data_IF_387844405608
#
_entry.id   IF_387844405608
#
_cell.length_a   1.000
_cell.length_b   1.000
_cell.length_c   1.000
_cell.angle_alpha   90.00
_cell.angle_beta   90.00
_cell.angle_gamma   90.00
#
_symmetry.space_group_name_H-M   'P 1'
#
loop_
_entity.id
_entity.type
_entity.pdbx_description
1 polymer ?
#
# COMPACT_ATOMS: atom_id res chain seq x y z
N UNK A 1 -41.50 -22.89 -5.86
CA UNK A 1 -42.31 -21.89 -6.92
C UNK A 1 -42.34 -21.86 -7.71
N UNK A 2 -43.50 -21.66 -8.40
CA UNK A 2 -43.92 -21.83 -10.28
C UNK A 2 -43.60 -20.11 -10.65
N UNK A 3 -42.25 -20.31 -11.37
CA UNK A 3 -42.23 -19.26 -11.66
C UNK A 3 -43.30 -18.56 -12.51
N UNK A 4 -43.78 -16.89 -12.74
CA UNK A 4 -44.03 -16.37 -13.77
C UNK A 4 -43.80 -16.57 -15.07
N UNK A 5 -45.16 -16.23 -15.97
CA UNK A 5 -44.65 -16.29 -17.08
C UNK A 5 -43.65 -15.54 -17.60
N UNK A 6 -43.44 -14.30 -17.23
CA UNK A 6 -42.52 -13.10 -17.35
C UNK A 6 -40.92 -13.67 -17.19
N UNK A 7 -41.36 -14.56 -15.62
CA UNK A 7 -39.86 -14.58 -15.04
C UNK A 7 -39.51 -15.43 -16.65
N UNK A 8 -40.24 -16.96 -16.67
CA UNK A 8 -39.98 -17.82 -18.11
C UNK A 8 -39.88 -17.26 -19.16
N UNK A 9 -39.93 -15.87 -19.62
CA UNK A 9 -39.83 -15.39 -20.88
C UNK A 9 -38.46 -14.24 -21.03
N UNK A 10 -37.74 -13.97 -19.34
CA UNK A 10 -36.69 -13.88 -19.61
C UNK A 10 -35.54 -14.97 -19.10
N UNK A 11 -35.94 -15.85 -19.01
CA UNK A 11 -34.70 -16.90 -18.66
C UNK A 11 -34.78 -17.13 -19.89
N UNK A 12 -35.44 -17.70 -21.24
CA UNK A 12 -35.41 -18.12 -22.45
C UNK A 12 -34.23 -16.94 -22.43
N UNK A 13 -34.52 -15.60 -23.30
CA UNK A 13 -34.03 -15.10 -23.45
C UNK A 13 -32.56 -15.15 -23.14
N UNK A 14 -32.43 -15.05 -22.16
CA UNK A 14 -30.90 -15.40 -21.39
C UNK A 14 -30.09 -16.72 -21.19
N UNK A 15 -31.20 -17.37 -21.67
CA UNK A 15 -30.54 -19.02 -21.78
C UNK A 15 -30.18 -19.00 -23.19
N UNK A 16 -30.63 -18.17 -24.06
CA UNK A 16 -30.59 -18.39 -25.73
C UNK A 16 -29.22 -17.41 -26.03
N UNK A 17 -29.46 -16.13 -25.08
CA UNK A 17 -28.05 -15.51 -25.39
C UNK A 17 -26.82 -16.27 -25.06
N UNK A 18 -26.88 -17.12 -23.69
CA UNK A 18 -25.80 -17.99 -23.03
C UNK A 18 -25.19 -18.66 -23.89
N UNK A 19 -26.51 -19.63 -24.48
CA UNK A 19 -26.21 -20.74 -25.76
C UNK A 19 -25.48 -20.11 -26.83
N UNK A 20 -25.98 -18.81 -27.25
CA UNK A 20 -25.18 -18.63 -28.29
C UNK A 20 -23.80 -17.86 -27.84
N UNK A 21 -23.39 -17.39 -26.81
CA UNK A 21 -22.31 -17.09 -26.48
C UNK A 21 -21.27 -18.49 -26.39
N UNK A 22 -21.73 -19.71 -25.78
CA UNK A 22 -21.08 -20.56 -25.73
C UNK A 22 -21.08 -21.35 -26.87
N UNK A 23 -21.33 -21.37 -27.69
CA UNK A 23 -21.83 -21.86 -28.88
C UNK A 23 -20.50 -21.13 -30.11
N UNK A 24 -21.03 -19.88 -30.12
CA UNK A 24 -19.72 -18.48 -30.88
C UNK A 24 -18.73 -19.29 -30.28
N UNK A 25 -18.30 -19.93 -29.05
CA UNK A 25 -16.65 -19.70 -28.57
C UNK A 25 -16.31 -21.77 -28.98
N UNK A 26 -16.81 -22.18 -29.73
CA UNK A 26 -17.00 -23.91 -29.94
C UNK A 26 -15.86 -23.62 -31.53
N UNK A 27 -14.85 -23.82 -30.72
CA UNK A 27 -13.41 -23.92 -31.87
C UNK A 27 -14.21 -25.40 -33.01
N UNK A 28 -14.26 -25.41 -33.72
CA UNK A 28 -15.04 -26.73 -35.01
C UNK A 28 -13.93 -27.37 -34.81
N UNK A 29 -14.26 -28.43 -34.01
CA UNK A 29 -14.28 -30.09 -34.34
C UNK A 29 -13.77 -30.10 -35.12
N UNK A 30 -12.12 -30.78 -35.70
CA UNK A 30 -12.13 -31.86 -36.60
C UNK A 30 -12.54 -32.96 -36.52
N UNK A 31 -13.12 -33.14 -37.63
CA UNK A 31 -13.98 -33.82 -38.17
C UNK A 31 -13.08 -35.30 -38.36
N UNK A 32 -12.36 -35.46 -39.25
CA UNK A 32 -11.30 -36.05 -39.59
C UNK A 32 -11.52 -36.43 -40.95
N UNK A 33 -12.13 -35.71 -41.43
CA UNK A 33 -12.47 -36.03 -42.78
C UNK A 33 -11.83 -35.80 -43.96
N UNK A 34 -10.90 -34.76 -43.53
CA UNK A 34 -10.09 -33.80 -44.57
C UNK A 34 -9.29 -35.48 -44.48
N UNK A 35 -8.69 -35.69 -43.45
CA UNK A 35 -7.26 -36.79 -43.45
C UNK A 35 -8.05 -38.21 -44.13
N UNK A 36 -9.67 -38.59 -44.47
CA UNK A 36 -10.11 -39.57 -45.34
C UNK A 36 -9.89 -38.95 -46.84
N UNK A 37 -10.75 -37.84 -46.70
CA UNK A 37 -10.40 -37.71 -48.41
C UNK A 37 -9.17 -37.61 -49.11
N UNK A 38 -8.16 -37.45 -48.43
CA UNK A 38 -6.71 -37.81 -48.76
C UNK A 38 -6.37 -38.62 -49.36
N UNK A 39 -6.76 -39.43 -48.35
CA UNK A 39 -6.19 -41.44 -47.97
C UNK A 39 -7.22 -41.56 -48.93
N UNK A 40 -8.22 -41.36 -49.89
CA UNK A 40 -9.14 -41.89 -51.10
C UNK A 40 -8.66 -40.80 -52.22
N UNK A 41 -7.61 -40.24 -52.12
CA UNK A 41 -7.17 -39.62 -53.82
C UNK A 41 -8.62 -38.90 -53.77
N UNK A 42 -9.45 -38.11 -52.90
CA UNK A 42 -10.60 -37.35 -53.75
C UNK A 42 -10.06 -35.75 -53.70
N UNK A 43 -10.31 -35.16 -54.71
CA UNK A 43 -9.80 -33.92 -54.73
C UNK A 43 -10.92 -32.66 -53.65
N UNK A 44 -10.32 -32.13 -52.67
CA UNK A 44 -10.90 -31.51 -51.99
C UNK A 44 -10.40 -29.80 -52.48
N UNK A 45 -11.28 -28.58 -52.32
CA UNK A 45 -10.64 -27.53 -52.09
C UNK A 45 -11.81 -26.48 -50.77
N UNK A 46 -10.47 -25.97 -50.54
CA UNK A 46 -11.15 -24.97 -48.70
C UNK A 46 -12.05 -24.00 -49.40
N UNK A 47 -13.62 -24.09 -48.78
CA UNK A 47 -14.51 -23.21 -49.20
C UNK A 47 -14.29 -22.03 -48.80
N UNK A 48 -13.23 -21.53 -47.93
CA UNK A 48 -12.41 -19.95 -47.79
C UNK A 48 -11.50 -19.62 -48.81
N UNK A 49 -11.30 -20.97 -49.72
CA UNK A 49 -10.49 -20.25 -50.96
C UNK A 49 -11.04 -20.25 -52.44
N UNK A 50 -12.58 -20.91 -52.17
CA UNK A 50 -13.34 -20.75 -53.55
C UNK A 50 -14.40 -19.45 -53.00
N UNK A 51 -14.58 -18.62 -51.95
CA UNK A 51 -15.44 -18.13 -51.59
C UNK A 51 -14.72 -16.67 -51.37
N UNK A 52 -13.48 -16.55 -50.72
CA UNK A 52 -12.75 -15.57 -50.91
C UNK A 52 -12.62 -14.61 -52.18
N UNK A 53 -12.71 -13.65 -52.83
CA UNK A 53 -12.03 -12.66 -53.89
C UNK A 53 -10.78 -12.62 -53.60
N UNK A 54 -9.60 -12.97 -54.21
CA UNK A 54 -8.09 -12.38 -53.94
C UNK A 54 -8.58 -11.47 -53.53
N UNK A 55 -8.82 -10.83 -52.70
CA UNK A 55 -8.10 -9.11 -51.62
C UNK A 55 -6.78 -9.60 -51.36
N UNK A 56 -5.99 -8.82 -52.26
CA UNK A 56 -4.95 -8.52 -51.90
C UNK A 56 -4.75 -7.54 -50.76
N UNK A 57 -4.29 -8.19 -49.31
CA UNK A 57 -4.73 -7.39 -48.45
C UNK A 57 -3.15 -6.78 -48.23
N UNK A 58 -2.71 -5.45 -48.97
CA UNK A 58 -1.54 -5.05 -48.26
C UNK A 58 -1.62 -4.36 -47.11
N UNK A 59 -1.02 -5.16 -46.61
CA UNK A 59 -0.49 -5.11 -45.37
C UNK A 59 0.22 -3.54 -45.31
N UNK A 60 -0.16 -2.52 -44.84
CA UNK A 60 0.60 -1.55 -45.00
C UNK A 60 1.02 -1.28 -43.43
N UNK A 61 2.32 -1.44 -43.52
CA UNK A 61 3.64 -1.15 -42.34
C UNK A 61 3.19 0.20 -41.96
N UNK A 62 2.50 0.28 -41.06
CA UNK A 62 2.21 1.62 -40.32
C UNK A 62 3.64 1.28 -39.19
N UNK A 63 4.42 2.54 -39.71
CA UNK A 63 5.60 2.58 -38.51
C UNK A 63 5.09 3.35 -37.14
N UNK A 64 4.38 2.30 -36.57
CA UNK A 64 3.45 2.55 -35.32
C UNK A 64 4.32 3.18 -33.99
N UNK A 65 5.68 3.39 -34.40
CA UNK A 65 6.67 3.89 -33.20
C UNK A 65 6.18 5.90 -32.79
N UNK A 66 5.83 6.34 -34.05
CA UNK A 66 5.47 7.84 -33.74
C UNK A 66 4.12 8.35 -33.27
N UNK A 67 2.57 7.03 -33.88
CA UNK A 67 1.54 7.81 -33.77
C UNK A 67 0.71 6.42 -32.38
N UNK A 68 1.42 5.24 -32.39
CA UNK A 68 0.51 4.54 -31.16
C UNK A 68 1.47 5.10 -30.09
N UNK A 69 1.11 4.38 -28.92
CA UNK A 69 2.11 3.66 -27.87
C UNK A 69 2.72 2.32 -28.27
N UNK A 70 3.83 2.49 -28.06
CA UNK A 70 4.22 0.91 -27.94
C UNK A 70 3.75 -0.15 -27.54
N UNK A 71 3.58 -1.20 -28.31
CA UNK A 71 3.42 -2.30 -27.41
C UNK A 71 3.53 -2.49 -26.49
N UNK A 72 3.19 -2.84 -25.47
CA UNK A 72 3.66 -3.83 -24.00
C UNK A 72 4.68 -5.03 -24.30
N UNK A 73 5.74 -4.47 -24.10
CA UNK A 73 6.98 -5.67 -24.43
C UNK A 73 6.03 -6.96 -23.22
N UNK A 74 6.05 -7.91 -23.79
CA UNK A 74 6.08 -9.06 -23.27
C UNK A 74 6.68 -9.44 -22.18
N UNK A 75 5.99 -10.11 -21.02
CA UNK A 75 6.76 -10.42 -19.75
C UNK A 75 7.36 -11.77 -19.87
N UNK A 76 8.62 -12.45 -20.77
CA UNK A 76 9.11 -13.25 -21.44
C UNK A 76 10.38 -13.30 -20.94
N UNK A 77 11.48 -13.60 -20.80
CA UNK A 77 12.65 -13.99 -20.90
C UNK A 77 13.77 -13.28 -21.27
N UNK A 78 13.10 -12.54 -22.95
CA UNK A 78 13.44 -11.30 -23.17
C UNK A 78 13.30 -10.24 -22.85
N UNK A 79 12.44 -10.03 -21.93
CA UNK A 79 12.01 -8.66 -21.35
C UNK A 79 13.84 -8.04 -20.53
N UNK A 80 13.58 -6.85 -20.81
CA UNK A 80 15.08 -5.98 -20.17
C UNK A 80 15.36 -6.21 -18.46
N UNK A 81 13.69 -6.18 -17.90
CA UNK A 81 13.82 -6.46 -16.70
C UNK A 81 13.44 -7.75 -15.90
N UNK A 82 14.16 -8.76 -17.13
CA UNK A 82 14.19 -10.27 -16.45
C UNK A 82 15.19 -10.75 -15.43
N UNK A 83 15.03 -11.40 -14.40
CA UNK A 83 16.31 -11.96 -13.57
C UNK A 83 15.52 -13.72 -13.71
N UNK A 84 17.26 -14.32 -13.76
CA UNK A 84 16.98 -15.58 -13.43
C UNK A 84 16.53 -15.87 -11.34
N UNK A 85 17.11 -15.03 -11.34
CA UNK A 85 17.47 -14.89 -9.08
C UNK A 85 15.59 -14.05 -9.12
N UNK A 86 15.06 -14.62 -8.33
CA UNK A 86 14.05 -14.22 -7.74
C UNK A 86 13.99 -12.99 -7.03
N UNK A 87 13.63 -11.94 -7.44
CA UNK A 87 13.89 -11.00 -6.29
C UNK A 87 12.58 -11.52 -4.82
N UNK A 88 12.56 -10.93 -4.12
CA UNK A 88 11.18 -10.86 -3.09
C UNK A 88 11.24 -9.31 -2.40
N UNK A 89 9.78 -9.34 -2.60
CA UNK A 89 8.80 -7.77 -2.78
C UNK A 89 8.11 -7.47 -1.72
N UNK A 90 8.90 -6.63 -1.29
CA UNK A 90 8.07 -6.22 0.25
C UNK A 90 6.92 -4.85 -0.69
N UNK A 91 5.56 -4.96 -0.80
CA UNK A 91 4.60 -3.70 -1.52
C UNK A 91 3.65 -3.59 -0.52
N UNK A 92 3.07 -2.15 -0.74
CA UNK A 92 1.97 -1.47 -0.20
C UNK A 92 0.45 -2.70 0.13
N UNK A 93 0.60 -3.67 -0.64
CA UNK A 93 -0.41 -4.34 -0.36
C UNK A 93 -0.67 -5.29 0.39
N UNK A 94 0.86 -6.00 0.58
CA UNK A 94 1.36 -6.86 1.15
C UNK A 94 0.78 -7.36 2.78
N UNK A 95 1.39 -7.93 3.39
CA UNK A 95 1.15 -8.01 4.96
C UNK A 95 1.78 -9.17 5.17
N UNK A 96 2.91 -8.83 6.53
CA UNK A 96 3.92 -9.95 6.88
C UNK A 96 2.95 -11.19 8.07
N UNK A 97 2.95 -12.28 7.46
CA UNK A 97 2.10 -13.25 7.95
C UNK A 97 2.55 -13.12 9.76
N UNK A 98 3.63 -13.08 10.41
CA UNK A 98 3.59 -13.29 11.91
C UNK A 98 3.87 -11.69 12.37
N UNK A 99 3.51 -10.94 11.79
CA UNK A 99 2.51 -9.17 12.03
C UNK A 99 4.05 -8.59 12.91
N UNK A 100 4.35 -8.38 14.21
CA UNK A 100 4.61 -7.00 14.77
C UNK A 100 6.26 -7.59 14.72
N UNK A 101 6.59 -9.10 15.05
CA UNK A 101 7.47 -9.65 15.64
C UNK A 101 8.09 -10.31 14.51
N UNK A 102 7.44 -10.78 13.36
CA UNK A 102 8.25 -10.98 11.80
C UNK A 102 8.94 -9.75 11.67
N UNK A 103 7.76 -8.27 11.70
CA UNK A 103 8.47 -7.04 11.13
C UNK A 103 9.99 -6.77 12.46
N UNK A 104 9.76 -6.62 13.16
CA UNK A 104 10.83 -6.16 14.23
C UNK A 104 12.34 -7.25 13.71
N UNK A 105 12.45 -8.60 13.58
CA UNK A 105 13.44 -9.30 13.50
C UNK A 105 13.76 -8.91 11.75
N UNK A 106 12.92 -9.17 10.88
CA UNK A 106 13.24 -8.36 9.46
C UNK A 106 13.64 -7.08 9.52
N UNK A 107 13.61 -6.05 10.06
CA UNK A 107 14.02 -4.90 10.59
C UNK A 107 15.39 -4.72 11.17
N UNK A 108 15.67 -5.43 12.04
CA UNK A 108 16.67 -5.70 12.76
C UNK A 108 16.11 -4.65 14.21
N UNK A 109 15.23 -4.47 14.50
CA UNK A 109 14.48 -3.48 15.30
C UNK A 109 13.98 -4.23 16.59
N UNK A 110 14.55 -3.74 17.56
CA UNK A 110 13.97 -3.77 19.35
C UNK A 110 12.52 -2.93 19.60
N UNK A 111 11.74 -3.12 20.16
CA UNK A 111 10.72 -2.43 20.46
C UNK A 111 10.64 -2.00 22.05
N UNK A 112 10.84 -0.25 21.84
CA UNK A 112 11.50 0.26 23.08
C UNK A 112 9.75 0.26 24.32
N UNK A 113 10.23 -0.49 25.37
CA UNK A 113 9.08 -0.30 26.53
C UNK A 113 9.06 1.18 27.06
N UNK A 114 7.71 1.77 26.39
CA UNK A 114 7.56 3.45 26.98
C UNK A 114 6.11 3.24 26.92
N UNK A 115 5.16 3.82 28.10
CA UNK A 115 3.90 3.86 28.11
C UNK A 115 3.72 5.30 27.03
N UNK A 116 4.09 5.76 27.22
CA UNK A 116 4.23 7.14 26.03
C UNK A 116 5.23 7.19 25.09
N UNK A 117 4.76 7.99 23.81
CA UNK A 117 6.27 8.25 22.84
C UNK A 117 6.89 9.42 23.46
N UNK A 118 8.38 9.33 22.96
CA UNK A 118 9.18 10.68 23.64
C UNK A 118 8.82 11.65 23.03
N UNK A 119 8.52 12.10 21.98
CA UNK A 119 7.76 13.14 21.61
C UNK A 119 6.68 13.79 22.33
N UNK A 120 5.96 12.68 23.06
CA UNK A 120 4.52 13.52 24.12
C UNK A 120 5.16 13.69 25.30
N UNK A 121 6.02 13.64 25.74
CA UNK A 121 6.81 13.89 27.17
C UNK A 121 6.93 15.32 27.70
N UNK A 122 6.97 16.14 26.31
CA UNK A 122 7.06 17.81 26.21
C UNK A 122 6.45 17.99 26.10
N UNK A 123 5.05 17.60 25.60
CA UNK A 123 3.93 18.05 25.36
C UNK A 123 2.63 17.93 26.64
N UNK A 124 2.59 19.63 26.96
CA UNK A 124 1.40 19.69 27.65
C UNK A 124 0.00 19.04 26.90
N UNK A 125 -0.10 17.52 27.07
CA UNK A 125 -1.72 17.29 26.73
C UNK A 125 -3.15 17.94 27.70
N UNK A 126 -3.39 19.07 27.04
CA UNK A 126 -4.85 19.95 27.31
C UNK A 126 -5.79 19.49 26.91
N UNK A 127 -6.81 19.23 27.96
CA UNK A 127 -7.77 17.67 27.78
C UNK A 127 -8.96 19.37 27.20
N UNK A 128 -8.62 20.16 26.80
CA UNK A 128 -9.67 21.16 26.51
C UNK A 128 -9.09 22.42 25.59
N UNK A 129 -8.75 21.71 23.89
CA UNK A 129 -8.01 22.17 22.87
C UNK A 129 -8.88 23.29 22.55
N UNK A 130 -8.29 24.42 22.11
CA UNK A 130 -9.67 25.60 21.61
C UNK A 130 -9.53 25.29 19.81
N UNK A 131 -8.96 23.89 19.57
CA UNK A 131 -8.92 23.65 18.07
C UNK A 131 -9.72 22.52 17.55
N UNK A 132 -10.85 21.80 18.72
CA UNK A 132 -11.11 20.37 18.60
C UNK A 132 -12.22 20.69 17.52
N UNK A 133 -12.95 22.50 17.72
CA UNK A 133 -14.42 22.85 16.91
C UNK A 133 -13.88 22.55 15.19
N UNK A 134 -12.30 22.82 14.86
CA UNK A 134 -11.49 22.59 13.74
C UNK A 134 -11.31 21.16 13.15
N UNK A 135 -11.35 20.06 14.13
CA UNK A 135 -10.70 18.81 13.78
C UNK A 135 -12.16 18.32 13.23
N UNK A 136 -13.56 18.52 14.40
CA UNK A 136 -14.46 17.77 13.99
C UNK A 136 -15.49 18.16 12.53
N UNK A 137 -14.87 19.57 12.27
CA UNK A 137 -14.81 20.34 11.11
C UNK A 137 -13.93 19.66 9.81
N UNK A 138 -12.70 19.22 10.18
CA UNK A 138 -11.98 18.13 9.17
C UNK A 138 -12.20 17.08 9.29
N UNK A 139 -12.95 16.42 10.33
CA UNK A 139 -13.79 14.70 10.07
C UNK A 139 -15.27 14.88 9.32
N UNK A 140 -16.30 15.83 9.55
CA UNK A 140 -16.94 15.94 8.82
C UNK A 140 -16.83 16.34 7.42
N UNK A 141 -16.13 16.99 6.94
CA UNK A 141 -15.77 17.53 6.04
C UNK A 141 -15.03 16.15 4.96
N UNK A 142 -14.54 16.02 5.54
CA UNK A 142 -13.72 14.19 4.65
C UNK A 142 -14.55 13.11 4.73
N UNK A 143 -15.80 12.88 5.41
CA UNK A 143 -16.46 11.46 5.95
C UNK A 143 -17.68 11.47 5.30
N UNK A 144 -18.29 13.31 5.55
CA UNK A 144 -19.78 13.13 5.47
C UNK A 144 -19.97 14.15 4.27
N UNK A 145 -19.51 15.07 4.49
CA UNK A 145 -19.90 16.34 2.99
C UNK A 145 -19.59 16.38 1.96
N UNK A 146 -18.58 15.29 1.55
CA UNK A 146 -18.57 15.25 0.11
C UNK A 146 -18.70 14.14 -0.58
N UNK A 147 -19.17 15.10 -2.08
CA UNK A 147 -19.88 14.77 -2.38
C UNK A 147 -20.06 13.86 -3.52
N UNK A 148 -19.04 13.20 -3.32
CA UNK A 148 -18.71 11.84 -4.40
C UNK A 148 -19.64 10.80 -4.30
N UNK A 149 -20.05 10.37 -5.68
CA UNK A 149 -20.99 8.81 -5.15
C UNK A 149 -20.20 7.82 -6.23
N UNK A 150 -19.27 7.16 -5.27
CA UNK A 150 -18.58 5.79 -6.55
C UNK A 150 -19.07 4.80 -5.81
N UNK A 151 -19.50 3.53 -6.73
CA UNK A 151 -19.72 2.39 -6.30
C UNK A 151 -18.91 1.95 -5.27
N UNK A 152 -19.30 1.52 -3.65
CA UNK A 152 -18.58 0.83 -3.35
C UNK A 152 -18.06 -0.76 -3.41
N UNK A 153 -17.39 -1.46 -2.21
CA UNK A 153 -17.03 -2.59 -2.42
C UNK A 153 -18.59 -3.52 -2.35
N UNK A 154 -18.73 -4.84 -2.23
CA UNK A 154 -19.43 -5.77 -1.53
C UNK A 154 -19.48 -5.65 -0.58
N UNK A 155 -20.28 -5.71 0.33
CA UNK A 155 -20.40 -6.05 1.55
C UNK A 155 -20.42 -7.29 1.46
N UNK A 156 -20.09 -8.16 2.56
CA UNK A 156 -19.73 -9.63 2.69
C UNK A 156 -20.09 -9.74 4.07
N UNK A 157 -21.01 -10.33 4.52
CA UNK A 157 -21.75 -11.10 5.65
C UNK A 157 -20.84 -12.65 5.99
N UNK A 158 -19.69 -12.15 6.95
CA UNK A 158 -19.33 -13.76 7.15
C UNK A 158 -20.69 -14.46 7.29
N UNK A 159 -21.57 -14.42 8.57
CA UNK A 159 -22.98 -15.29 8.51
C UNK A 159 -23.58 -15.38 7.20
N UNK A 160 -23.69 -14.81 6.23
CA UNK A 160 -24.51 -15.18 5.24
C UNK A 160 -23.67 -14.96 3.84
N UNK A 161 -22.73 -15.72 3.46
CA UNK A 161 -21.72 -15.41 2.33
C UNK A 161 -22.39 -15.32 0.90
N UNK A 162 -23.82 -16.32 1.10
CA UNK A 162 -24.79 -16.68 0.15
C UNK A 162 -25.50 -15.24 -0.61
N UNK A 163 -25.62 -14.32 0.76
CA UNK A 163 -26.45 -13.23 0.55
C UNK A 163 -26.00 -11.64 -0.16
N UNK A 164 -26.74 -11.73 -1.54
CA UNK A 164 -25.77 -10.54 -1.93
C UNK A 164 -26.61 -9.04 -1.61
N UNK A 165 -26.39 -8.30 -0.55
CA UNK A 165 -26.35 -7.00 -0.97
C UNK A 165 -26.15 -5.67 -1.37
N UNK A 166 -27.10 -5.01 -1.65
CA UNK A 166 -27.05 -3.90 -2.86
C UNK A 166 -25.72 -3.21 -2.80
N UNK A 167 -25.53 -2.87 -3.82
CA UNK A 167 -24.54 -2.12 -3.51
C UNK A 167 -24.69 -0.69 -3.28
N UNK A 168 -24.15 0.08 -1.99
CA UNK A 168 -23.87 1.10 -1.75
C UNK A 168 -22.88 1.79 -2.77
N UNK A 169 -23.82 3.44 -2.58
CA UNK A 169 -22.83 4.37 -3.78
C UNK A 169 -22.28 5.51 -2.61
N UNK A 170 -21.40 6.07 -2.36
CA UNK A 170 -20.62 7.17 -1.74
C UNK A 170 -18.84 7.51 -1.78
N UNK A 171 -18.26 7.79 -0.71
CA UNK A 171 -17.05 8.58 -0.68
C UNK A 171 -16.03 6.72 -0.85
N UNK A 172 -15.06 6.23 -1.46
CA UNK A 172 -14.11 5.61 -1.22
C UNK A 172 -13.12 5.37 -0.12
N UNK A 173 -12.71 4.58 0.69
CA UNK A 173 -12.03 4.26 1.67
C UNK A 173 -10.79 5.22 1.50
N UNK A 174 -10.23 4.98 -0.20
CA UNK A 174 -8.90 5.90 -0.31
C UNK A 174 -8.70 7.22 -0.34
N UNK A 175 -10.07 7.95 -0.93
CA UNK A 175 -10.79 9.00 -0.47
C UNK A 175 -10.65 9.72 0.61
N UNK A 176 -11.41 9.12 1.85
CA UNK A 176 -12.28 9.34 3.07
C UNK A 176 -10.29 9.77 3.47
N UNK A 177 -9.34 8.51 3.52
CA UNK A 177 -8.20 8.33 4.24
C UNK A 177 -7.29 10.20 3.45
N UNK A 178 -7.16 9.99 2.51
CA UNK A 178 -6.55 11.27 2.22
C UNK A 178 -7.21 12.50 2.41
N UNK A 179 -8.23 12.58 2.33
CA UNK A 179 -9.02 14.03 2.46
C UNK A 179 -8.82 14.20 4.00
N UNK A 180 -8.81 13.34 4.94
CA UNK A 180 -9.18 13.17 6.48
C UNK A 180 -7.34 13.17 6.52
N UNK A 181 -6.09 12.68 6.05
CA UNK A 181 -5.22 13.29 6.47
C UNK A 181 -4.13 14.28 5.93
N UNK A 182 -4.81 14.35 4.66
CA UNK A 182 -4.55 16.03 4.38
C UNK A 182 -5.19 17.25 5.10
N UNK A 183 -6.02 17.35 5.57
CA UNK A 183 -7.03 17.85 6.50
C UNK A 183 -6.44 18.48 7.38
N UNK A 184 -6.35 17.17 8.35
CA UNK A 184 -5.22 17.40 9.64
C UNK A 184 -3.73 17.34 9.76
N UNK A 185 -3.19 17.26 8.52
CA UNK A 185 -1.86 17.82 8.74
C UNK A 185 -1.44 18.84 8.49
N UNK A 186 -2.90 19.58 7.43
CA UNK A 186 -2.95 20.95 6.64
C UNK A 186 -3.00 21.71 7.96
N UNK A 187 -4.29 21.13 9.17
CA UNK A 187 -4.53 21.95 10.16
C UNK A 187 -3.41 22.38 11.52
N UNK A 188 -2.27 20.96 11.33
CA UNK A 188 -1.06 21.19 12.47
C UNK A 188 0.22 22.00 11.88
N UNK A 189 -0.47 22.44 10.57
CA UNK A 189 1.22 23.60 9.76
C UNK A 189 0.65 24.37 10.00
N UNK A 190 -1.06 24.86 10.08
CA UNK A 190 -1.75 26.21 10.29
C UNK A 190 -1.74 26.48 11.68
N UNK A 191 -1.57 25.42 12.56
CA UNK A 191 -1.55 25.96 13.73
C UNK A 191 -0.05 26.19 14.43
N UNK A 192 0.86 25.95 13.47
CA UNK A 192 2.72 26.14 13.73
C UNK A 192 3.18 26.65 12.37
N UNK A 193 2.82 28.10 12.18
CA UNK A 193 3.40 28.88 10.85
C UNK A 193 5.39 28.93 11.13
N UNK A 194 5.58 28.75 12.13
CA UNK A 194 6.88 28.95 12.31
C UNK A 194 8.01 28.05 11.71
N UNK A 195 7.03 26.83 11.57
CA UNK A 195 7.99 25.81 10.85
C UNK A 195 7.53 25.36 9.82
N UNK A 196 6.67 26.01 9.05
CA UNK A 196 6.81 26.01 7.89
C UNK A 196 8.15 26.26 6.78
N UNK A 197 8.71 27.43 7.33
CA UNK A 197 10.00 27.83 6.72
C UNK A 197 11.04 26.55 6.58
N UNK A 198 11.06 25.54 7.49
CA UNK A 198 11.89 24.34 7.84
C UNK A 198 11.05 23.47 7.49
N UNK A 199 9.87 23.04 6.69
CA UNK A 199 9.17 21.85 6.35
C UNK A 199 8.20 22.19 5.10
N UNK A 200 8.11 21.17 4.83
CA UNK A 200 6.89 21.27 3.37
C UNK A 200 6.17 19.82 3.75
N UNK A 201 5.18 20.17 3.37
CA UNK A 201 4.05 19.14 2.96
C UNK A 201 4.30 19.01 1.11
N UNK A 202 4.13 17.50 1.05
CA UNK A 202 4.29 16.86 -0.23
C UNK A 202 2.93 16.16 0.06
N UNK A 203 1.84 16.21 -0.67
CA UNK A 203 0.68 15.37 -0.72
C UNK A 203 1.45 14.23 -1.52
N UNK A 204 0.77 13.34 -1.45
CA UNK A 204 1.23 12.03 -2.42
C UNK A 204 0.34 11.53 -3.27
N UNK A 205 0.66 10.00 -4.20
CA UNK A 205 1.15 9.02 -3.73
C UNK A 205 2.70 9.33 -4.15
N UNK A 206 3.48 9.26 -3.30
CA UNK A 206 5.37 9.44 -2.93
C UNK A 206 5.81 7.98 -3.40
N UNK A 207 6.50 7.67 -4.40
CA UNK A 207 7.20 6.30 -3.98
C UNK A 207 8.88 6.20 -3.43
N UNK A 208 8.72 5.41 -2.65
CA UNK A 208 10.18 5.15 -1.82
C UNK A 208 10.60 3.55 -2.59
N UNK A 209 11.82 3.15 -2.88
CA UNK A 209 12.32 2.19 -3.28
C UNK A 209 13.44 1.57 -2.61
N UNK A 210 13.67 0.90 -1.83
CA UNK A 210 15.14 0.23 -1.25
C UNK A 210 15.63 -0.78 -1.46
N UNK A 211 16.67 -1.63 -1.86
CA UNK A 211 17.16 -3.09 -2.19
C UNK A 211 18.08 -3.91 -1.26
N UNK A 212 17.18 -4.78 -0.93
CA UNK A 212 18.10 -5.32 0.08
C UNK A 212 18.88 -6.64 0.20
N UNK A 213 20.28 -6.98 0.12
CA UNK A 213 20.22 -8.20 0.32
C UNK A 213 20.91 -8.86 1.63
N UNK A 214 20.05 -10.07 2.26
CA UNK A 214 20.44 -10.71 3.17
C UNK A 214 20.27 -12.28 2.65
N UNK A 215 21.04 -12.84 3.48
CA UNK A 215 21.00 -14.25 3.30
C UNK A 215 21.07 -14.96 2.39
N UNK A 216 22.09 -14.38 1.36
CA UNK A 216 21.96 -14.11 -0.06
C UNK A 216 20.44 -14.28 -1.21
N UNK A 217 19.73 -13.83 -0.39
CA UNK A 217 18.67 -13.48 -1.21
C UNK A 217 18.47 -11.79 -1.30
N UNK A 218 17.94 -11.37 -2.91
CA UNK A 218 17.57 -9.87 -2.88
C UNK A 218 15.76 -9.47 -2.36
N UNK A 219 16.08 -8.72 -1.78
CA UNK A 219 15.17 -8.25 -1.55
C UNK A 219 14.43 -6.59 -1.72
N UNK A 220 13.34 -6.62 -1.88
CA UNK A 220 12.94 -4.95 -2.76
C UNK A 220 12.02 -4.65 -1.93
N UNK A 221 11.92 -3.48 -0.83
CA UNK A 221 11.52 -2.73 -0.55
C UNK A 221 10.58 -1.80 -1.41
N UNK A 222 9.35 -1.60 -1.70
CA UNK A 222 8.46 -0.48 -2.57
C UNK A 222 7.26 -0.18 -1.79
N UNK A 223 7.86 1.21 -1.08
CA UNK A 223 6.37 1.70 -0.43
C UNK A 223 5.89 2.99 -0.37
N UNK A 224 4.55 3.25 -0.93
CA UNK A 224 4.04 4.81 -0.78
C UNK A 224 4.04 5.59 0.03
N UNK A 225 3.99 6.52 0.89
CA UNK A 225 3.76 7.46 1.52
C UNK A 225 2.61 8.44 0.74
N UNK A 226 1.55 8.20 1.19
CA UNK A 226 0.40 9.32 0.78
C UNK A 226 0.43 10.31 1.10
N UNK A 227 1.01 11.22 2.06
CA UNK A 227 1.56 12.71 2.74
C UNK A 227 3.21 12.68 3.10
N UNK A 228 3.79 12.87 2.80
CA UNK A 228 5.29 13.57 3.32
C UNK A 228 5.14 14.97 3.89
N UNK A 229 5.51 14.51 5.24
CA UNK A 229 6.53 16.11 5.91
C UNK A 229 7.32 15.61 5.43
N UNK A 230 8.33 16.74 4.92
CA UNK A 230 9.98 16.55 4.34
C UNK A 230 10.58 18.04 5.60
N UNK A 231 11.61 17.91 5.97
CA UNK A 231 12.15 19.07 6.63
C UNK A 231 13.59 19.62 6.37
N UNK A 232 14.13 20.65 6.78
CA UNK A 232 15.54 21.04 6.39
C UNK A 232 16.46 20.06 7.28
N UNK A 233 16.19 20.00 8.53
CA UNK A 233 16.76 19.39 9.48
C UNK A 233 16.29 18.15 10.01
N UNK A 234 17.07 17.26 9.94
CA UNK A 234 17.02 15.78 10.76
C UNK A 234 16.44 15.50 12.48
N UNK A 235 15.73 14.71 12.71
CA UNK A 235 15.46 14.74 13.85
C UNK A 235 16.26 14.49 14.52
N UNK A 236 16.26 14.64 15.92
CA UNK A 236 17.38 14.21 16.68
C UNK A 236 17.10 12.94 16.88
N UNK A 237 18.69 11.98 17.37
CA UNK A 237 18.77 10.64 17.87
C UNK A 237 17.62 10.83 18.98
N UNK A 238 17.27 9.77 19.38
CA UNK A 238 15.75 9.57 21.19
C UNK A 238 17.39 9.03 21.41
N UNK A 239 18.17 7.92 21.33
CA UNK A 239 18.59 7.13 22.45
C UNK A 239 20.27 6.89 21.32
N UNK A 240 21.06 6.40 22.42
CA UNK A 240 22.23 6.41 21.54
C UNK A 240 22.19 4.85 20.65
N UNK A 241 22.83 4.56 19.84
CA UNK A 241 23.11 2.98 19.17
C UNK A 241 23.69 2.21 20.08
N UNK A 242 24.77 2.56 20.85
CA UNK A 242 25.30 1.46 21.71
C UNK A 242 24.24 0.91 22.79
N UNK A 243 23.16 1.48 22.87
CA UNK A 243 22.36 1.04 24.56
C UNK A 243 21.34 0.28 23.27
N UNK A 244 21.24 -0.09 22.13
CA UNK A 244 20.38 -1.19 21.95
C UNK A 244 21.15 -2.42 21.47
N UNK A 245 22.55 -2.59 21.43
CA UNK A 245 23.08 -3.77 21.49
C UNK A 245 22.98 -4.72 22.63
N UNK A 246 22.54 -4.46 23.45
CA UNK A 246 21.75 -5.87 24.85
C UNK A 246 20.48 -5.81 24.48
N UNK A 247 19.84 -5.50 23.61
CA UNK A 247 18.37 -5.76 23.40
C UNK A 247 17.79 -7.11 22.74
N UNK A 248 16.88 -8.06 23.15
CA UNK A 248 16.78 -8.70 22.80
C UNK A 248 15.79 -8.85 21.55
N UNK A 249 16.06 -9.17 20.55
CA UNK A 249 14.95 -9.14 19.38
C UNK A 249 14.15 -10.59 19.88
N UNK A 250 12.46 -10.45 19.08
CA UNK A 250 12.16 -11.76 19.31
C UNK A 250 11.90 -12.88 19.20
N UNK A 251 12.01 -14.12 19.51
CA UNK A 251 12.66 -15.00 18.76
C UNK A 251 10.86 -15.40 18.04
N UNK A 252 11.43 -16.22 16.40
CA UNK A 252 10.05 -16.40 15.46
C UNK A 252 10.24 -17.27 15.17
N UNK A 253 11.03 -18.67 15.54
CA UNK A 253 11.31 -19.80 15.02
C UNK A 253 10.13 -20.83 15.08
N UNK A 254 9.65 -21.44 14.27
CA UNK A 254 10.27 -21.78 13.06
C UNK A 254 10.17 -21.20 11.88
N UNK A 255 9.27 -19.55 12.05
CA UNK A 255 9.01 -18.81 10.85
C UNK A 255 10.14 -18.37 10.33
N UNK A 256 10.48 -18.01 8.58
CA UNK A 256 11.69 -17.06 8.38
C UNK A 256 11.08 -15.79 8.09
N UNK A 257 11.61 -15.17 8.67
CA UNK A 257 11.86 -13.60 8.27
C UNK A 257 11.19 -13.12 7.24
N UNK A 258 11.44 -13.66 6.28
CA UNK A 258 11.29 -13.50 5.09
C UNK A 258 9.94 -13.89 4.25
N UNK A 259 9.02 -14.54 5.10
CA UNK A 259 7.95 -15.40 4.68
C UNK A 259 6.79 -14.15 4.27
N UNK A 260 5.82 -14.58 3.62
CA UNK A 260 5.43 -13.58 2.79
C UNK A 260 5.22 -12.19 1.86
N UNK A 261 6.64 -12.35 1.58
CA UNK A 261 7.61 -11.34 0.46
C UNK A 261 7.14 -12.23 -0.52
N UNK A 262 6.50 -11.52 -1.89
CA UNK A 262 6.28 -12.29 -2.91
C UNK A 262 7.85 -12.33 -3.88
N UNK A 263 7.74 -13.55 -4.13
CA UNK A 263 8.83 -13.56 -5.08
C UNK A 263 8.59 -13.14 -6.92
N UNK A 264 9.49 -12.00 -7.72
CA UNK A 264 9.12 -11.69 -8.55
C UNK A 264 10.68 -11.86 -9.47
N UNK A 265 10.58 -12.25 -10.64
CA UNK A 265 11.48 -12.24 -11.95
C UNK A 265 11.59 -11.25 -12.54
N UNK A 266 10.74 -10.53 -12.41
CA UNK A 266 10.99 -9.01 -13.12
C UNK A 266 11.06 -8.26 -12.44
N UNK A 267 12.39 -7.26 -11.95
CA UNK A 267 12.72 -6.43 -10.90
C UNK A 267 13.71 -5.40 -11.85
N UNK A 268 13.58 -4.15 -11.17
CA UNK A 268 14.94 -3.67 -11.03
C UNK A 268 15.40 -3.08 -9.93
N UNK A 269 16.39 -3.58 -9.38
CA UNK A 269 16.77 -3.50 -8.02
C UNK A 269 17.82 -1.79 -7.77
N UNK A 270 17.22 -1.06 -7.96
CA UNK A 270 17.82 -0.11 -7.79
C UNK A 270 16.70 1.19 -6.53
N UNK A 271 17.74 1.95 -5.67
CA UNK A 271 16.94 2.40 -4.90
C UNK A 271 16.42 3.61 -5.13
N UNK A 272 15.00 3.64 -4.84
CA UNK A 272 14.55 4.82 -5.60
C UNK A 272 14.38 6.39 -4.15
N UNK A 273 14.69 7.33 -3.93
CA UNK A 273 14.51 8.47 -3.09
C UNK A 273 13.92 9.45 -3.91
N UNK A 274 12.91 10.39 -3.92
CA UNK A 274 11.31 11.23 -5.13
C UNK A 274 12.05 12.65 -3.96
N UNK A 275 13.06 12.80 -3.42
CA UNK A 275 13.35 14.07 -3.18
C UNK A 275 14.97 14.31 -3.71
N UNK A 276 15.08 15.49 -4.72
CA UNK A 276 16.28 16.10 -5.14
C UNK A 276 17.22 16.25 -3.92
N UNK A 277 18.24 15.64 -4.95
CA UNK A 277 19.89 16.33 -3.74
C UNK A 277 19.70 17.80 -3.29
N UNK A 278 19.46 18.45 -4.33
CA UNK A 278 19.60 19.78 -4.57
C UNK A 278 18.66 20.67 -3.10
N UNK A 279 17.87 19.95 -2.96
CA UNK A 279 16.58 20.32 -2.16
C UNK A 279 16.83 20.35 -0.59
N UNK A 280 17.23 21.61 -0.40
CA UNK A 280 17.41 22.19 0.89
C UNK A 280 16.37 21.36 2.23
N UNK A 281 14.90 20.97 1.93
CA UNK A 281 13.92 20.24 2.68
C UNK A 281 13.95 18.54 2.25
N UNK A 282 14.71 17.75 2.55
CA UNK A 282 15.28 16.79 1.81
C UNK A 282 14.82 15.84 3.13
N UNK A 283 15.03 16.08 3.90
CA UNK A 283 15.04 15.19 5.49
C UNK A 283 13.43 14.64 5.29
N UNK A 284 13.55 13.33 5.06
CA UNK A 284 12.18 12.31 5.75
C UNK A 284 11.60 12.92 7.28
N UNK A 285 11.08 13.31 7.68
CA UNK A 285 10.62 14.08 8.64
C UNK A 285 9.23 13.36 9.24
N UNK A 286 8.28 12.92 9.04
CA UNK A 286 6.61 12.84 9.28
C UNK A 286 6.28 12.19 7.72
N UNK A 287 5.65 10.84 7.80
CA UNK A 287 4.89 10.06 6.97
C UNK A 287 3.88 9.38 7.30
N UNK A 288 2.73 9.58 6.57
CA UNK A 288 1.21 9.31 6.69
C UNK A 288 1.20 8.40 5.71
N UNK A 289 0.55 7.56 6.19
CA UNK A 289 0.21 5.96 5.60
C UNK A 289 -1.11 5.63 5.75
N UNK A 290 -1.90 5.23 4.60
CA UNK A 290 -3.03 4.77 4.24
C UNK A 290 -3.29 3.06 4.25
N UNK A 291 -4.05 3.04 5.33
CA UNK A 291 -4.72 1.39 5.00
C UNK A 291 -5.90 1.67 4.75
N UNK A 292 -6.08 1.04 3.85
CA UNK A 292 -7.15 0.60 2.73
C UNK A 292 -7.75 -1.11 2.99
N UNK A 293 -8.99 -1.49 3.69
CA UNK A 293 -9.35 -2.90 3.96
C UNK A 293 -9.67 -3.81 2.75
N UNK A 294 -9.80 -2.67 1.37
CA UNK A 294 -10.36 -3.24 0.08
C UNK A 294 -8.66 -3.33 -0.72
N UNK A 295 -8.00 -3.02 -0.48
CA UNK A 295 -6.50 -2.65 -1.53
C UNK A 295 -5.45 -3.78 -0.37
N UNK A 296 -5.30 -3.51 0.95
CA UNK A 296 -4.40 -4.43 1.41
C UNK A 296 -5.37 -5.61 2.26
N UNK A 297 -4.83 -6.90 1.71
CA UNK A 297 -5.31 -8.20 2.20
C UNK A 297 -4.23 -8.76 2.27
N UNK A 298 -4.53 -10.11 3.06
CA UNK A 298 -3.64 -11.22 3.31
C UNK A 298 -3.58 -12.19 1.99
N UNK A 299 -2.79 -12.78 2.41
CA UNK A 299 -2.15 -14.00 1.03
C UNK A 299 -3.63 -14.58 1.06
N UNK A 300 -3.99 -14.95 2.50
CA UNK A 300 -4.97 -16.24 2.13
C UNK A 300 -6.53 -15.83 2.99
N UNK A 301 -6.65 -14.65 2.35
CA UNK A 301 -8.28 -13.84 2.06
C UNK A 301 -8.64 -13.72 3.17
N UNK A 302 -7.72 -13.64 4.74
CA UNK A 302 -8.12 -13.68 6.26
C UNK A 302 -8.03 -11.88 6.36
N UNK A 303 -8.74 -11.47 7.07
CA UNK A 303 -8.98 -9.91 7.50
C UNK A 303 -7.40 -10.07 8.13
N UNK A 304 -6.91 -8.37 7.99
CA UNK A 304 -5.23 -8.36 8.65
C UNK A 304 -5.72 -8.30 10.23
N UNK A 305 -4.41 -8.93 10.79
CA UNK A 305 -4.87 -8.41 12.42
C UNK A 305 -4.05 -7.48 12.20
N UNK A 306 -4.41 -6.91 14.24
CA UNK A 306 -4.01 -5.79 14.36
C UNK A 306 -2.51 -5.84 14.38
N UNK A 307 -1.77 -7.20 14.72
CA UNK A 307 0.00 -7.18 14.78
C UNK A 307 -0.03 -7.21 13.07
N UNK A 308 -0.64 -7.52 12.09
CA UNK A 308 -0.11 -7.00 10.96
C UNK A 308 -0.14 -5.57 10.19
N UNK A 309 -1.64 -5.10 11.00
CA UNK A 309 -1.44 -3.51 11.28
C UNK A 309 -0.16 -2.64 11.54
N UNK A 310 -0.05 -3.21 13.02
CA UNK A 310 1.21 -2.59 13.66
C UNK A 310 2.63 -2.99 12.70
N UNK A 311 2.97 -4.41 11.74
CA UNK A 311 3.67 -4.41 11.50
C UNK A 311 4.00 -3.70 10.22
N UNK A 312 3.18 -3.17 9.50
CA UNK A 312 3.25 -2.23 8.27
C UNK A 312 3.49 -1.25 8.78
N UNK A 313 2.98 -0.60 10.05
CA UNK A 313 4.14 0.86 9.97
C UNK A 313 5.65 0.41 9.93
N UNK A 314 5.54 -0.14 11.13
CA UNK A 314 7.40 -0.71 10.80
C UNK A 314 7.82 -0.57 9.56
N UNK A 315 7.31 -1.65 9.12
CA UNK A 315 8.07 -2.08 7.32
C UNK A 315 7.98 -0.89 6.97
N UNK A 316 6.75 -0.31 6.35
CA UNK A 316 7.39 1.22 5.54
C UNK A 316 8.24 2.28 6.20
N UNK A 317 7.96 2.43 8.02
CA UNK A 317 8.89 3.33 8.37
C UNK A 317 10.37 3.12 8.00
N UNK A 318 10.53 1.87 7.85
CA UNK A 318 12.13 1.00 7.55
C UNK A 318 12.42 1.62 6.32
N UNK A 319 11.62 1.11 5.37
CA UNK A 319 11.80 1.33 4.06
C UNK A 319 12.08 2.83 3.73
N UNK A 320 11.72 3.93 4.50
CA UNK A 320 11.16 5.15 4.06
C UNK A 320 13.19 6.09 4.70
N UNK A 321 13.19 5.43 6.20
CA UNK A 321 14.62 5.42 6.67
C UNK A 321 15.23 5.14 6.18
N UNK A 322 15.41 3.48 5.37
CA UNK A 322 16.33 3.06 4.62
C UNK A 322 16.42 3.93 3.37
N UNK A 323 15.87 4.31 2.28
CA UNK A 323 15.80 5.27 1.17
C UNK A 323 16.78 6.55 1.51
N UNK A 324 16.53 6.73 2.67
CA UNK A 324 16.93 8.29 3.22
C UNK A 324 18.39 7.81 3.43
N UNK A 325 18.77 7.00 4.24
CA UNK A 325 20.59 6.55 4.51
C UNK A 325 20.89 6.00 2.96
N UNK A 326 20.61 5.38 2.49
CA UNK A 326 21.13 4.86 0.98
C UNK A 326 21.35 6.32 0.33
N UNK A 327 19.82 7.19 -0.24
CA UNK A 327 20.73 8.56 0.04
C UNK A 327 21.92 9.81 0.34
N UNK A 328 21.40 9.10 1.48
CA UNK A 328 22.53 10.30 2.31
C UNK A 328 23.89 9.85 2.87
N UNK A 329 24.25 8.62 2.75
CA UNK A 329 25.44 7.83 3.10
C UNK A 329 26.18 6.95 1.76
N UNK A 330 24.80 6.44 0.85
CA UNK A 330 25.38 5.43 -0.24
C UNK A 330 24.75 4.12 0.21
N UNK A 331 25.22 2.86 -0.52
CA UNK A 331 24.50 1.61 -0.32
C UNK A 331 25.41 0.82 0.81
N UNK A 332 26.79 1.64 0.54
CA UNK A 332 27.83 0.69 1.49
C UNK A 332 28.04 0.49 2.94
N UNK A 333 27.18 1.43 3.29
CA UNK A 333 27.41 1.93 4.85
C UNK A 333 26.37 1.05 5.26
N UNK A 334 26.56 0.35 6.44
CA UNK A 334 26.38 -0.58 7.01
C UNK A 334 25.59 0.20 8.46
N UNK A 335 26.50 0.29 9.29
CA UNK A 335 26.41 1.09 10.56
C UNK A 335 26.31 2.37 10.37
N UNK A 336 25.43 3.33 10.30
CA UNK A 336 25.06 4.71 10.30
C UNK A 336 25.81 5.89 11.37
N UNK A 337 26.52 6.66 10.86
CA UNK A 337 27.73 7.54 10.89
C UNK A 337 26.84 8.41 12.18
N UNK A 338 25.60 8.44 11.65
CA UNK A 338 24.42 9.39 12.26
C UNK A 338 23.02 8.73 12.16
N UNK A 339 22.65 8.23 12.90
CA UNK A 339 20.83 7.40 13.59
C UNK A 339 20.02 8.19 12.26
N UNK A 340 18.68 7.63 11.48
CA UNK A 340 18.10 8.69 11.26
C UNK A 340 16.52 8.28 11.60
N UNK A 341 15.94 9.15 12.48
CA UNK A 341 14.68 8.70 13.07
C UNK A 341 13.44 9.54 12.07
N UNK A 342 12.43 8.52 11.31
CA UNK A 342 11.31 8.61 11.10
C UNK A 342 10.13 8.25 11.64
N UNK A 343 9.53 9.04 11.64
CA UNK A 343 7.62 9.17 12.65
C UNK A 343 7.19 8.83 11.75
N UNK A 344 5.97 8.04 11.33
CA UNK A 344 5.21 7.54 10.79
C UNK A 344 3.99 7.28 11.32
N UNK A 345 2.80 7.49 11.00
CA UNK A 345 1.37 7.44 10.70
C UNK A 345 0.59 6.80 9.94
N UNK A 346 0.33 5.76 10.77
CA UNK A 346 -1.01 4.96 9.77
C UNK A 346 -2.28 5.20 10.09
N UNK A 347 -3.14 5.29 9.19
CA UNK A 347 -4.57 5.82 9.73
C UNK A 347 -5.29 4.38 8.61
N UNK A 348 -6.89 4.46 9.07
CA UNK A 348 -7.83 3.86 8.28
C UNK A 348 -9.22 4.75 8.52
N UNK A 349 -9.12 6.74 8.02
CA UNK A 349 -9.57 7.19 8.78
C UNK A 349 -10.57 7.27 9.75
N UNK A 350 -10.95 6.34 10.54
CA UNK A 350 -10.82 6.24 11.78
C UNK A 350 -10.27 5.88 13.14
N UNK A 351 -9.26 4.77 12.40
CA UNK A 351 -8.27 3.94 13.50
C UNK A 351 -6.46 5.28 13.23
N UNK A 352 -5.71 5.23 14.08
CA UNK A 352 -4.78 6.07 14.26
C UNK A 352 -3.52 4.94 14.64
N UNK A 353 -2.79 4.93 14.16
CA UNK A 353 -1.21 3.81 15.11
C UNK A 353 0.04 5.12 14.54
N UNK A 354 0.49 5.28 15.80
CA UNK A 354 1.86 6.15 15.77
C UNK A 354 3.11 5.78 16.12
N UNK A 355 3.64 5.63 15.38
CA UNK A 355 5.11 5.09 15.36
C UNK A 355 6.20 6.02 15.18
N UNK A 356 7.36 5.78 16.05
CA UNK A 356 8.55 6.24 15.60
C UNK A 356 9.95 5.11 15.17
N UNK A 357 10.72 5.19 14.48
CA UNK A 357 11.16 4.44 13.71
C UNK A 357 12.87 5.28 13.87
N UNK A 358 13.68 4.71 14.64
CA UNK A 358 15.85 5.41 14.66
C UNK A 358 16.06 4.06 13.71
N UNK A 359 16.46 4.30 13.01
CA UNK A 359 17.79 4.04 12.41
C UNK A 359 18.81 3.88 12.67
N UNK A 360 19.74 3.33 13.24
CA UNK A 360 20.74 2.74 13.75
C UNK A 360 21.52 2.08 12.55
N UNK A 361 21.28 0.80 12.03
CA UNK A 361 22.36 0.22 11.01
C UNK A 361 21.39 -0.66 10.17
N UNK A 362 21.71 -0.61 8.94
CA UNK A 362 20.82 -0.66 7.71
C UNK A 362 21.33 -2.68 7.39
N UNK A 363 22.00 -3.41 8.43
CA UNK A 363 22.44 -4.98 8.33
C UNK A 363 20.84 -5.40 9.14
N UNK A 364 20.96 -6.92 8.43
CA UNK A 364 20.36 -7.75 9.27
C UNK A 364 20.91 -8.12 10.20
N UNK A 365 20.16 -8.83 11.26
CA UNK A 365 20.35 -9.03 12.83
C UNK A 365 21.74 -10.14 12.88
N UNK A 366 22.01 -10.64 11.93
CA UNK A 366 23.01 -11.95 12.33
C UNK A 366 24.43 -10.72 11.73
N UNK A 367 24.63 -9.64 10.75
CA UNK A 367 25.71 -9.05 10.42
C UNK A 367 26.23 -8.88 11.81
N UNK A 368 25.41 -7.62 12.60
CA UNK A 368 25.60 -6.81 13.40
C UNK A 368 24.80 -6.96 14.64
N UNK A 369 25.31 -6.83 15.98
CA UNK A 369 25.21 -6.29 17.12
C UNK A 369 24.27 -5.14 17.69
N UNK A 370 24.03 -4.17 16.48
CA UNK A 370 23.93 -3.01 16.87
C UNK A 370 22.22 -3.52 16.28
N UNK A 371 21.26 -2.92 16.99
CA UNK A 371 20.06 -2.75 16.85
C UNK A 371 19.21 -1.41 16.42
N UNK A 372 17.99 -1.46 15.59
CA UNK A 372 17.47 -0.45 15.48
C UNK A 372 16.28 -0.39 16.37
N UNK A 373 16.21 1.16 16.97
CA UNK A 373 14.82 1.24 18.04
C UNK A 373 13.65 1.80 17.41
N UNK A 374 12.53 1.04 17.67
CA UNK A 374 11.16 1.33 17.45
C UNK A 374 10.56 1.73 18.51
N UNK A 375 9.30 2.96 18.57
CA UNK A 375 8.51 3.21 19.24
C UNK A 375 7.22 2.92 18.79
N UNK A 376 6.10 2.46 19.94
CA UNK A 376 4.78 2.37 18.94
C UNK A 376 3.97 2.71 19.82
N UNK A 377 2.74 3.13 19.79
CA UNK A 377 1.22 2.92 20.85
C UNK A 377 0.23 2.29 20.29
N UNK A 378 -0.04 1.65 21.33
CA UNK A 378 -1.45 0.71 20.65
C UNK A 378 -2.45 1.57 19.83
N UNK A 379 -3.22 1.04 18.80
CA UNK A 379 -4.45 1.48 17.65
C UNK A 379 -5.07 2.50 18.16
N UNK A 380 -5.34 3.91 18.35
CA UNK A 380 -6.01 4.49 19.00
C UNK A 380 -7.23 5.06 17.70
N UNK A 381 -8.37 4.71 18.06
CA UNK A 381 -10.09 5.29 17.65
C UNK A 381 -9.53 7.08 17.45
N UNK A 382 -10.08 8.05 16.45
CA UNK A 382 -10.60 8.84 16.35
C UNK A 382 -11.53 9.62 16.57
N UNK A 383 -12.94 8.51 16.63
CA UNK A 383 -13.91 8.85 16.73
C UNK A 383 -14.82 7.76 16.94
N UNK A 384 -15.97 7.23 17.76
CA UNK A 384 -16.91 5.83 17.56
C UNK A 384 -17.86 6.05 16.18
N UNK A 385 -18.27 6.80 16.18
CA UNK A 385 -19.33 7.04 14.79
C UNK A 385 -19.02 8.05 14.30
N UNK A 386 -19.09 8.15 12.87
CA UNK A 386 -19.14 9.40 12.54
C UNK A 386 -20.32 9.04 10.73
N UNK A 387 -21.47 9.64 11.42
CA UNK A 387 -22.48 9.10 10.08
C UNK A 387 -23.83 10.03 10.42
N UNK A 388 -24.81 9.99 9.28
CA UNK A 388 -25.69 10.73 9.31
C UNK A 388 -27.15 10.16 10.35
N UNK A 389 -27.30 10.72 11.62
CA UNK A 389 -28.20 10.20 12.58
C UNK A 389 -29.02 11.06 12.87
N UNK A 390 -30.15 10.42 12.39
CA UNK A 390 -32.05 11.09 11.84
C UNK A 390 -31.73 12.16 11.17
N UNK A 391 -30.45 11.77 9.74
CA UNK A 391 -30.38 13.17 9.08
C UNK A 391 -29.36 14.04 9.23
N UNK A 392 -29.20 13.86 10.66
CA UNK A 392 -28.10 15.06 10.94
C UNK A 392 -26.45 14.36 10.91
N UNK A 393 -25.83 15.23 10.18
CA UNK A 393 -24.52 14.96 10.09
C UNK A 393 -23.82 14.58 11.66
N UNK A 394 -23.35 13.85 12.59
CA UNK A 394 -23.01 13.69 14.27
C UNK A 394 -21.77 12.88 13.58
N UNK A 395 -21.08 13.28 14.81
CA UNK A 395 -19.73 12.64 15.59
C UNK A 395 -20.11 12.18 17.20
N UNK A 396 -19.75 10.99 16.85
CA UNK A 396 -19.80 10.17 18.57
C UNK A 396 -18.41 10.33 18.90
N UNK A 397 -18.23 10.08 20.42
CA UNK A 397 -16.72 9.42 20.69
C UNK A 397 -15.38 10.10 20.60
N UNK A 398 -15.69 11.53 20.06
CA UNK A 398 -14.43 11.96 19.46
C UNK A 398 -13.35 12.18 20.25
N UNK A 399 -12.36 11.49 19.82
CA UNK A 399 -10.63 11.45 20.85
C UNK A 399 -9.97 12.61 20.23
N UNK A 400 -9.91 13.73 21.55
CA UNK A 400 -8.33 14.93 21.02
C UNK A 400 -7.17 14.13 21.14
N UNK A 401 -7.31 12.95 21.66
CA UNK A 401 -5.62 12.31 21.54
C UNK A 401 -4.81 11.97 20.12
N UNK A 402 -5.63 11.92 19.68
CA UNK A 402 -5.32 11.24 18.10
C UNK A 402 -4.55 12.59 17.25
N UNK A 403 -5.54 14.00 17.55
CA UNK A 403 -4.99 14.97 17.06
C UNK A 403 -3.96 15.47 18.09
N UNK A 404 -3.96 15.46 19.27
CA UNK A 404 -2.82 15.91 19.46
C UNK A 404 -1.94 15.14 19.58
N UNK A 405 -1.49 14.40 19.44
CA UNK A 405 -0.62 13.13 18.95
C UNK A 405 0.50 13.39 17.86
N UNK A 406 -0.54 13.73 17.04
CA UNK A 406 -0.35 14.00 15.41
C UNK A 406 0.29 15.42 15.57
N UNK A 407 -0.08 16.48 16.22
CA UNK A 407 0.86 17.81 16.08
C UNK A 407 1.69 17.59 17.51
N UNK A 408 1.92 16.77 18.23
CA UNK A 408 2.85 16.07 18.44
C UNK A 408 4.08 16.46 17.62
N UNK A 409 3.81 15.17 16.84
CA UNK A 409 4.67 14.53 15.58
C UNK A 409 4.85 15.52 14.81
N UNK A 410 4.00 16.19 14.55
CA UNK A 410 4.49 17.75 13.81
C UNK A 410 5.77 18.51 14.18
N UNK A 411 5.31 18.89 15.69
CA UNK A 411 5.95 19.89 16.37
C UNK A 411 7.28 19.30 16.61
N UNK A 412 7.51 18.03 16.40
CA UNK A 412 8.72 17.77 17.26
C UNK A 412 10.14 17.69 16.02
N UNK A 413 11.45 18.11 16.49
CA UNK A 413 12.32 18.67 15.83
C UNK A 413 14.02 18.03 15.89
#
# INVERSE_FOLDING_TARGET
MKKSQVLFQQHIGRMFRAHWKLQGQKVLIDSGALKELKLKGIPYEDANEVVREHKIETKFQIDNSEHFPPKPTQLDENHPDYHEEPCLKYSDNNVLLGGLDQAKVFTNSCEMHLDTLPVLENMKLSHDSPYDNLVEKCIKSSLIYDATQEKLPKIKDPERPAFNFARVYGITDKRKNFLLGKRLIQLCSSLSPQLLDHRTLVPGPIYFQAGLQRNEKRILLSNVADILVTSSKKIKPIIDSKVTQDMPLPNIYPLSPHVSLEAHNFYQFKDIFPINENFEKSNVHTVVVHFNKTEVVNLYDIEVSESQFLARSLMKCYTFALAQARHNYGEDVIDLPEPIVVQCVQMDSKIFHFSILQLNTTAGPEETSIHNAYWNLPSISLYDICDYIDGKPEIQGYNPLVFQTLFGFFQNS
#
